data_IF_629420201443
#
_entry.id   IF_629420201443
#
_cell.length_a   1.000
_cell.length_b   1.000
_cell.length_c   1.000
_cell.angle_alpha   90.00
_cell.angle_beta   90.00
_cell.angle_gamma   90.00
#
_symmetry.space_group_name_H-M   'P 1'
#
loop_
_entity.id
_entity.type
_entity.pdbx_description
1 polymer ?
#
# COMPACT_ATOMS: atom_id res chain seq x y z
N UNK A 1 -7.25 -10.23 17.33
CA UNK A 1 -7.33 -8.41 17.11
C UNK A 1 -8.14 -7.67 17.24
N UNK A 2 -8.55 -6.72 17.94
CA UNK A 2 -9.62 -5.42 18.22
C UNK A 2 -9.61 -4.73 17.26
N UNK A 3 -10.78 -4.69 16.02
CA UNK A 3 -11.21 -3.38 15.06
C UNK A 3 -11.24 -2.27 16.27
N UNK A 4 -10.57 -1.51 16.41
CA UNK A 4 -10.14 -0.10 16.81
C UNK A 4 -11.35 0.56 16.03
N UNK A 5 -12.51 0.79 16.80
CA UNK A 5 -13.79 1.37 16.25
C UNK A 5 -13.55 3.27 16.03
N UNK A 6 -14.23 3.62 14.93
CA UNK A 6 -14.79 4.85 14.55
C UNK A 6 -14.35 5.69 14.03
N UNK A 7 -13.50 5.49 12.87
CA UNK A 7 -13.68 6.89 12.21
C UNK A 7 -14.62 6.48 10.68
N UNK A 8 -15.11 7.88 10.66
CA UNK A 8 -16.05 7.57 9.27
C UNK A 8 -15.53 6.91 8.35
N UNK A 9 -16.60 6.63 7.24
CA UNK A 9 -15.76 5.78 6.43
C UNK A 9 -15.32 6.83 4.73
N UNK A 10 -14.46 7.40 4.97
CA UNK A 10 -14.32 8.35 3.90
C UNK A 10 -12.63 8.13 3.90
N UNK A 11 -12.98 7.98 2.55
CA UNK A 11 -11.38 7.46 1.68
C UNK A 11 -10.42 8.82 1.73
N UNK A 12 -9.06 8.10 2.35
CA UNK A 12 -8.90 9.47 2.71
C UNK A 12 -7.08 9.09 2.13
N UNK A 13 -6.10 10.04 1.79
CA UNK A 13 -4.90 9.53 1.70
C UNK A 13 -4.32 10.26 2.81
N UNK A 14 -2.98 9.57 3.85
CA UNK A 14 -2.51 9.60 4.27
C UNK A 14 -0.77 9.65 4.02
N UNK A 15 -0.67 10.90 4.93
CA UNK A 15 0.91 10.82 4.60
C UNK A 15 2.20 9.58 5.05
N UNK A 16 2.78 9.15 4.19
CA UNK A 16 3.40 7.75 5.00
C UNK A 16 4.94 7.96 4.84
N UNK A 17 5.52 9.01 5.86
CA UNK A 17 6.99 8.87 6.03
C UNK A 17 7.78 8.25 6.97
N UNK A 18 7.20 7.25 7.38
CA UNK A 18 8.19 5.93 7.83
C UNK A 18 7.17 5.02 8.12
N UNK A 19 6.44 4.32 7.03
CA UNK A 19 5.65 2.98 6.95
C UNK A 19 5.93 1.85 6.43
N UNK A 20 5.86 1.00 7.40
CA UNK A 20 6.52 0.07 6.98
C UNK A 20 5.00 -0.59 5.62
N UNK A 21 5.72 -1.05 4.27
CA UNK A 21 5.04 -1.39 3.39
C UNK A 21 4.99 -2.88 3.21
N UNK A 22 4.34 -3.34 2.91
CA UNK A 22 3.91 -4.94 2.73
C UNK A 22 3.44 -5.40 1.73
N UNK A 23 4.02 -6.27 0.81
CA UNK A 23 3.84 -6.68 -0.76
C UNK A 23 3.28 -8.15 -0.47
N UNK A 24 2.05 -8.57 -0.91
CA UNK A 24 1.69 -9.64 -1.26
C UNK A 24 1.94 -10.61 -2.42
N UNK A 25 2.00 -11.50 -2.32
CA UNK A 25 2.39 -12.59 -3.47
C UNK A 25 0.93 -12.38 -4.42
N UNK A 26 1.03 -11.84 -5.43
CA UNK A 26 0.38 -11.37 -6.06
C UNK A 26 0.70 -11.21 -7.95
N UNK A 27 -0.36 -11.42 -8.66
CA UNK A 27 0.01 -11.07 -10.57
C UNK A 27 0.99 -10.27 -10.52
N UNK A 28 0.42 -8.93 -10.15
CA UNK A 28 0.99 -7.69 -10.77
C UNK A 28 2.15 -7.55 -9.56
N UNK A 29 2.93 -8.08 -8.93
CA UNK A 29 4.42 -8.44 -8.44
C UNK A 29 4.93 -9.93 -9.16
N UNK A 30 4.87 -10.68 -10.53
CA UNK A 30 5.20 -11.59 -10.68
C UNK A 30 6.58 -11.43 -11.16
N UNK A 31 7.70 -11.80 -10.84
CA UNK A 31 8.90 -12.03 -10.69
C UNK A 31 9.78 -10.29 -10.53
N UNK A 32 9.04 -9.96 -9.31
CA UNK A 32 9.71 -8.82 -8.73
C UNK A 32 9.31 -9.69 -7.30
N UNK A 33 10.38 -8.83 -5.85
CA UNK A 33 10.06 -9.70 -4.55
C UNK A 33 8.34 -9.20 -4.14
N UNK A 34 7.93 -9.91 -3.74
CA UNK A 34 6.77 -10.36 -3.07
C UNK A 34 6.56 -11.43 -1.39
N UNK A 35 5.75 -10.31 -0.94
CA UNK A 35 5.19 -11.83 -0.06
C UNK A 35 5.97 -11.31 1.26
N UNK A 36 6.29 -9.87 1.66
CA UNK A 36 6.63 -9.75 2.58
C UNK A 36 6.91 -8.33 2.38
N UNK A 37 7.64 -7.23 3.43
CA UNK A 37 8.31 -6.36 3.49
C UNK A 37 8.82 -5.67 1.56
N UNK A 38 8.39 -4.52 1.36
CA UNK A 38 9.05 -3.76 0.31
C UNK A 38 10.36 -3.40 0.60
N UNK A 39 11.29 -4.04 0.32
CA UNK A 39 13.25 -3.68 0.60
C UNK A 39 13.60 -2.64 -0.77
N UNK A 40 14.74 -2.32 -0.53
CA UNK A 40 15.55 -1.29 -1.49
C UNK A 40 15.34 -1.60 -2.33
N UNK A 41 14.60 -2.86 -3.55
CA UNK A 41 13.96 -2.89 -4.93
C UNK A 41 13.09 -1.64 -4.54
N UNK A 42 12.18 -1.41 -3.95
CA UNK A 42 11.12 -0.81 -4.25
C UNK A 42 10.94 0.72 -3.69
N UNK A 43 12.63 1.29 -3.55
CA UNK A 43 12.92 2.63 -3.19
C UNK A 43 12.02 3.74 -3.59
N UNK A 44 12.11 3.07 -5.32
CA UNK A 44 11.87 4.30 -6.44
C UNK A 44 10.12 4.31 -6.25
N UNK A 45 9.57 3.13 -5.97
CA UNK A 45 8.22 3.37 -6.40
C UNK A 45 7.28 2.98 -4.87
N UNK A 46 7.91 2.69 -4.22
CA UNK A 46 6.78 2.78 -2.50
C UNK A 46 6.12 4.24 -2.93
N UNK A 47 4.59 3.44 -1.97
CA UNK A 47 3.87 5.00 -1.92
C UNK A 47 3.78 5.67 -1.09
N UNK A 48 4.03 7.34 -1.00
CA UNK A 48 4.61 8.24 -0.60
C UNK A 48 3.20 8.74 0.26
N UNK A 49 1.81 8.31 0.35
CA UNK A 49 0.63 8.11 0.63
C UNK A 49 -0.21 6.80 0.58
N UNK A 50 -1.05 6.54 1.87
CA UNK A 50 -1.86 5.36 1.59
C UNK A 50 -3.23 5.81 1.70
N UNK A 51 -4.10 4.39 1.33
CA UNK A 51 -5.25 4.69 0.96
C UNK A 51 -6.01 4.21 2.54
N UNK A 52 -7.40 5.22 3.39
CA UNK A 52 -7.85 4.54 4.20
C UNK A 52 -9.20 4.50 3.83
N UNK A 53 -10.31 3.65 4.59
CA UNK A 53 -11.68 3.29 4.72
C UNK A 53 -11.89 2.37 3.43
N UNK A 54 -11.18 2.07 2.67
CA UNK A 54 -11.26 0.69 1.37
C UNK A 54 -11.83 -0.41 2.12
N UNK A 55 -12.92 -1.10 1.94
CA UNK A 55 -13.27 -1.72 1.72
C UNK A 55 -12.60 -3.45 1.08
N UNK A 56 -11.19 -3.74 1.06
CA UNK A 56 -10.83 -4.40 0.01
C UNK A 56 -9.64 -5.10 0.69
N UNK A 57 -9.18 -6.27 0.55
CA UNK A 57 -7.44 -6.75 1.14
C UNK A 57 -6.92 -6.21 0.07
N UNK A 58 -5.68 -5.10 1.45
CA UNK A 58 -4.62 -4.68 0.48
C UNK A 58 -3.81 -5.38 -0.60
N UNK A 59 -3.24 -5.15 -1.51
CA UNK A 59 -2.50 -6.09 -2.17
C UNK A 59 -1.03 -5.26 -1.67
N UNK A 60 -0.61 -4.49 -1.61
CA UNK A 60 0.13 -3.70 -1.01
C UNK A 60 -0.44 -2.96 0.45
N UNK A 61 -0.16 -2.94 1.46
CA UNK A 61 -0.56 -2.31 2.35
C UNK A 61 0.67 -1.46 3.37
N UNK A 62 0.27 -0.26 3.83
CA UNK A 62 1.54 0.66 4.75
C UNK A 62 0.66 -0.30 6.19
N UNK A 63 1.72 -0.49 6.87
CA UNK A 63 1.43 -0.81 8.45
C UNK A 63 2.50 0.11 8.98
N UNK A 64 2.22 0.94 9.99
CA UNK A 64 2.40 1.92 10.90
C UNK A 64 2.16 1.77 12.53
N UNK A 65 2.49 2.98 13.10
CA UNK A 65 1.64 3.37 14.65
C UNK A 65 1.92 4.97 14.27
N UNK A 66 0.55 5.42 15.06
CA UNK A 66 0.72 7.32 14.95
C UNK A 66 2.21 7.90 15.35
N UNK A 67 2.74 8.17 15.41
CA UNK A 67 3.84 8.98 15.52
C UNK A 67 3.99 10.29 16.09
N UNK A 68 3.52 10.67 17.21
CA UNK A 68 3.79 11.77 17.83
C UNK A 68 4.18 12.16 18.95
N UNK A 69 5.14 13.65 18.13
CA UNK A 69 6.62 13.94 18.72
C UNK A 69 6.53 14.31 19.91
N UNK A 70 5.29 14.84 20.85
CA UNK A 70 5.58 15.14 22.07
C UNK A 70 5.80 13.44 23.36
N UNK A 71 5.79 12.46 22.74
CA UNK A 71 5.80 11.23 23.39
C UNK A 71 7.41 10.18 23.42
N UNK A 72 8.40 11.04 22.85
CA UNK A 72 9.35 10.80 22.57
C UNK A 72 10.52 10.15 23.55
N UNK A 73 9.77 9.95 24.65
CA UNK A 73 10.65 9.38 25.50
C UNK A 73 9.99 7.51 25.60
N UNK A 74 9.32 7.21 24.73
CA UNK A 74 9.16 5.81 24.25
C UNK A 74 9.64 5.67 22.99
N UNK A 75 10.97 5.02 22.77
CA UNK A 75 10.32 5.01 21.40
C UNK A 75 10.63 3.18 21.21
N UNK A 76 9.51 2.24 20.65
CA UNK A 76 9.53 1.27 20.61
C UNK A 76 8.71 1.36 19.41
N UNK A 77 9.22 -0.09 18.68
CA UNK A 77 8.63 -0.64 17.36
C UNK A 77 7.39 -0.75 17.23
N UNK A 78 6.35 -0.66 18.22
CA UNK A 78 5.02 -0.93 18.94
C UNK A 78 4.22 0.48 18.68
N UNK A 79 4.95 1.25 18.38
CA UNK A 79 4.81 2.94 18.85
C UNK A 79 4.17 3.25 20.37
N UNK A 80 3.78 4.62 20.00
CA UNK A 80 3.41 5.02 21.15
C UNK A 80 1.13 4.88 21.22
N UNK A 81 0.89 4.52 19.70
CA UNK A 81 -0.37 4.14 19.79
C UNK A 81 -0.75 2.82 18.82
N UNK A 82 -1.87 2.69 18.83
CA UNK A 82 -2.02 0.89 18.35
C UNK A 82 -1.75 1.34 17.05
N UNK A 83 -1.04 0.01 16.57
CA UNK A 83 -1.55 0.14 14.98
C UNK A 83 -2.65 0.34 13.93
N UNK A 84 -2.28 0.58 12.98
CA UNK A 84 -3.45 0.88 11.70
C UNK A 84 -2.27 0.50 10.28
N UNK A 85 -3.23 0.73 9.72
CA UNK A 85 -2.95 0.17 8.17
C UNK A 85 -3.61 0.80 7.10
N UNK A 86 -3.34 0.76 6.25
CA UNK A 86 -3.76 1.28 4.97
C UNK A 86 -3.64 0.77 3.12
N UNK A 87 -4.00 1.29 2.56
CA UNK A 87 -3.91 0.60 1.65
C UNK A 87 -3.15 1.44 0.26
N UNK A 88 -2.13 0.64 -0.17
CA UNK A 88 -1.41 1.45 -0.87
C UNK A 88 -1.70 0.98 -2.49
N UNK A 89 -2.03 -0.27 -2.97
CA UNK A 89 -2.50 -0.75 -4.01
C UNK A 89 -3.48 -1.93 -3.58
N UNK A 90 -4.79 -1.99 -3.93
CA UNK A 90 -6.08 -2.68 -3.73
C UNK A 90 -6.92 -2.88 -4.94
N UNK A 91 -7.90 -3.59 -5.08
CA UNK A 91 -9.04 -3.78 -5.94
C UNK A 91 -10.20 -3.85 -5.26
N UNK A 92 -10.91 -2.63 -5.98
CA UNK A 92 -12.63 -2.85 -5.73
C UNK A 92 -13.68 -2.86 -6.27
N UNK A 93 -14.36 -3.83 -6.53
CA UNK A 93 -15.61 -4.27 -7.46
C UNK A 93 -16.60 -3.13 -7.45
N UNK A 94 -16.98 -2.50 -8.39
CA UNK A 94 -17.98 -1.68 -8.56
C UNK A 94 -18.64 -2.31 -9.62
N UNK A 95 -19.98 -2.03 -9.56
CA UNK A 95 -21.33 -3.21 -10.85
C UNK A 95 -20.56 -4.14 -11.24
N UNK A 96 -20.68 -4.14 -12.56
CA UNK A 96 -19.77 -5.19 -13.11
C UNK A 96 -18.50 -5.21 -13.10
N UNK A 97 -17.71 -4.51 -12.58
CA UNK A 97 -16.18 -4.35 -13.25
C UNK A 97 -15.20 -4.16 -11.69
N UNK A 98 -14.45 -3.51 -11.99
CA UNK A 98 -13.16 -3.72 -10.85
C UNK A 98 -12.56 -2.32 -11.31
N UNK A 99 -12.23 -1.35 -10.46
CA UNK A 99 -11.13 -0.64 -9.93
C UNK A 99 -9.94 -1.10 -9.35
N UNK A 100 -8.54 -1.24 -10.10
CA UNK A 100 -7.22 -1.23 -9.36
C UNK A 100 -7.00 0.39 -8.47
N UNK A 101 -7.33 0.65 -7.24
CA UNK A 101 -6.39 1.64 -7.36
C UNK A 101 -5.13 2.05 -7.03
N UNK A 102 -4.12 2.39 -6.50
CA UNK A 102 -2.56 2.73 -6.77
C UNK A 102 -2.10 4.28 -6.10
N UNK A 103 -1.05 3.69 -5.04
CA UNK A 103 -0.60 4.67 -4.46
C UNK A 103 0.68 4.90 -4.41
N UNK A 104 1.04 3.84 -5.39
CA UNK A 104 2.88 3.50 -6.25
C UNK A 104 2.42 4.57 -6.44
N UNK A 105 4.19 4.89 -6.79
CA UNK A 105 4.45 5.93 -7.75
C UNK A 105 5.41 5.73 -8.79
N UNK A 106 4.47 4.64 -9.70
CA UNK A 106 4.72 3.76 -10.64
C UNK A 106 5.13 5.07 -12.11
N UNK A 107 3.84 5.81 -12.31
CA UNK A 107 3.94 6.84 -13.69
C UNK A 107 5.30 8.03 -13.79
N UNK A 108 5.26 8.11 -12.37
CA UNK A 108 6.92 9.40 -12.52
C UNK A 108 8.27 8.88 -12.56
N UNK A 109 8.32 7.23 -12.24
CA UNK A 109 9.43 6.34 -12.03
C UNK A 109 9.51 5.62 -13.69
N UNK A 110 8.52 5.20 -14.56
CA UNK A 110 8.41 5.08 -15.94
C UNK A 110 9.31 5.26 -16.82
N UNK A 111 10.20 4.17 -17.54
CA UNK A 111 11.62 4.47 -18.40
C UNK A 111 12.49 4.51 -17.59
N UNK A 112 12.63 4.94 -15.90
CA UNK A 112 13.52 5.03 -15.09
C UNK A 112 13.85 3.97 -13.96
N UNK A 113 12.80 3.19 -13.74
CA UNK A 113 12.78 2.47 -13.09
C UNK A 113 12.39 1.14 -13.43
N UNK A 114 13.11 -0.11 -13.62
CA UNK A 114 12.90 -1.64 -14.08
C UNK A 114 11.33 -1.88 -13.60
N UNK A 115 11.50 -1.87 -12.01
CA UNK A 115 10.31 -1.89 -11.35
C UNK A 115 9.37 -1.48 -11.44
N UNK A 116 9.16 -0.36 -11.61
CA UNK A 116 7.69 0.50 -12.33
C UNK A 116 7.37 0.21 -13.20
N UNK A 117 8.11 -0.16 -14.83
CA UNK A 117 8.01 -0.70 -15.47
C UNK A 117 6.91 -2.17 -15.64
N UNK A 118 7.59 -2.84 -14.84
CA UNK A 118 7.47 -4.30 -14.91
C UNK A 118 5.56 -4.38 -14.23
N UNK A 119 6.13 -3.59 -13.08
CA UNK A 119 4.78 -3.60 -12.40
C UNK A 119 3.25 -3.18 -12.65
N UNK A 120 3.73 -1.59 -14.04
CA UNK A 120 2.54 -1.54 -14.54
C UNK A 120 2.09 -2.74 -15.80
N UNK A 121 3.17 -3.23 -16.42
CA UNK A 121 3.21 -3.93 -17.23
C UNK A 121 2.26 -5.11 -16.65
N UNK A 122 2.59 -5.93 -15.65
CA UNK A 122 1.98 -6.64 -15.21
C UNK A 122 0.40 -6.27 -14.60
N UNK A 123 0.38 -5.17 -14.07
CA UNK A 123 -1.10 -4.41 -13.48
C UNK A 123 -2.13 -4.62 -15.01
N UNK A 124 -1.68 -3.91 -16.80
CA UNK A 124 -2.28 -4.48 -17.56
C UNK A 124 -2.82 -5.49 -17.30
N UNK A 125 -1.78 -6.69 -17.44
CA UNK A 125 -2.30 -7.75 -17.74
C UNK A 125 -3.30 -8.23 -17.04
N UNK A 126 -2.93 -8.19 -15.50
CA UNK A 126 -4.00 -8.43 -14.48
C UNK A 126 -5.38 -7.98 -14.97
N UNK A 127 -5.99 -6.75 -15.12
CA UNK A 127 -6.56 -5.99 -15.57
C UNK A 127 -7.21 -6.40 -16.76
N UNK A 128 -6.57 -6.79 -17.52
CA UNK A 128 -7.28 -7.35 -19.46
C UNK A 128 -7.85 -8.78 -18.72
N UNK A 129 -7.15 -9.37 -17.65
CA UNK A 129 -7.51 -10.97 -17.10
C UNK A 129 -8.72 -10.75 -16.73
N UNK A 130 -9.87 -11.36 -17.75
CA UNK A 130 -11.00 -11.40 -16.96
C UNK A 130 -11.12 -12.48 -16.00
N UNK A 131 -11.56 -12.26 -14.89
CA UNK A 131 -12.40 -13.10 -14.33
C UNK A 131 -13.32 -14.28 -14.33
#
# INVERSE_FOLDING_TARGET
MEVVAGRSRRLTLLVTWDHGHVVKEHPIFAGLPSGGLMGQTYENVWAKRTLTGLDTKPIVGSVTHDFYPLKRNKPNYLGPESAWWGTDLGVVKQGEGRFVLSALRLVENLAKDPVADKTLLNLTKFSAASE
#
